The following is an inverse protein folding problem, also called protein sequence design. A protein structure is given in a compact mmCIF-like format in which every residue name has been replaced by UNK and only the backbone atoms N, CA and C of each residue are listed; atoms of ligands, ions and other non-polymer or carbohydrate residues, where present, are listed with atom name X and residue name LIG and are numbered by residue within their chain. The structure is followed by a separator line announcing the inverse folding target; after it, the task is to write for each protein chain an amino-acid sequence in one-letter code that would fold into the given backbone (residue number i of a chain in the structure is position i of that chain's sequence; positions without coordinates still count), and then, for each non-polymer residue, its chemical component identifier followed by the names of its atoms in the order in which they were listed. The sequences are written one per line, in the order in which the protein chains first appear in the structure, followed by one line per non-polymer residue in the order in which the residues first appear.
data_IF_957963844939
#
_entry.id   IF_957963844939
#
_cell.length_a   1.000
_cell.length_b   1.000
_cell.length_c   1.000
_cell.angle_alpha   90.00
_cell.angle_beta   90.00
_cell.angle_gamma   90.00
#
_symmetry.space_group_name_H-M   'P 1'
#
loop_
_entity.id
_entity.type
_entity.pdbx_description
1 polymer ?
#
# COMPACT_ATOMS: atom_id res chain seq x y z
N UNK A 1 16.77 5.58 -12.31
CA UNK A 1 16.82 5.09 -10.60
C UNK A 1 15.63 4.84 -9.95
N UNK A 2 14.92 3.85 -9.68
CA UNK A 2 15.70 2.29 -9.04
C UNK A 2 14.87 1.51 -9.95
N UNK A 3 15.61 0.56 -10.27
CA UNK A 3 14.66 -0.62 -11.44
C UNK A 3 14.74 -1.71 -10.20
N UNK A 4 14.19 -2.46 -9.65
CA UNK A 4 13.57 -3.89 -9.45
C UNK A 4 14.12 -4.33 -7.94
N UNK A 5 13.56 -4.11 -7.38
CA UNK A 5 13.33 -4.70 -5.29
C UNK A 5 12.97 -6.32 -6.29
N UNK A 6 14.04 -7.48 -6.14
CA UNK A 6 13.70 -8.68 -6.83
C UNK A 6 13.55 -9.60 -5.64
N UNK A 7 12.06 -9.93 -5.14
CA UNK A 7 11.41 -10.60 -3.97
C UNK A 7 11.58 -12.02 -4.57
N UNK A 8 11.68 -12.92 -3.42
CA UNK A 8 11.87 -14.14 -3.22
C UNK A 8 10.84 -14.33 -2.57
N UNK A 9 9.80 -15.41 -2.44
CA UNK A 9 9.19 -16.20 -1.55
C UNK A 9 9.50 -17.68 -1.57
N UNK A 10 9.24 -17.73 -0.32
CA UNK A 10 10.41 -19.48 0.40
C UNK A 10 9.08 -20.04 0.88
N UNK A 11 8.26 -21.12 0.17
CA UNK A 11 7.37 -21.62 1.28
C UNK A 11 8.06 -23.35 1.88
N UNK A 12 8.64 -22.92 3.16
CA UNK A 12 8.70 -24.43 3.62
C UNK A 12 7.43 -24.96 4.59
N UNK A 13 8.08 -26.20 4.84
CA UNK A 13 7.05 -26.88 6.09
C UNK A 13 7.04 -26.29 7.38
N UNK A 14 7.69 -25.13 7.82
CA UNK A 14 7.95 -24.72 8.72
C UNK A 14 7.16 -23.38 8.69
N UNK A 15 6.79 -23.02 7.43
CA UNK A 15 6.22 -21.45 7.37
C UNK A 15 6.55 -20.93 5.47
N UNK A 16 6.34 -19.39 5.60
CA UNK A 16 6.60 -18.89 4.37
C UNK A 16 7.59 -17.59 4.46
N UNK A 17 8.43 -17.24 4.21
CA UNK A 17 9.33 -16.18 4.29
C UNK A 17 9.69 -15.52 3.24
N UNK A 18 9.93 -14.11 3.23
CA UNK A 18 10.05 -13.43 1.68
C UNK A 18 11.62 -12.65 1.99
N UNK A 19 12.28 -13.30 0.69
CA UNK A 19 13.93 -12.57 0.80
C UNK A 19 13.62 -11.18 -0.21
N UNK A 20 13.86 -10.08 -0.05
CA UNK A 20 14.37 -9.17 -0.62
C UNK A 20 16.03 -9.31 -1.14
N UNK A 21 16.24 -9.13 -2.13
CA UNK A 21 17.48 -9.12 -2.79
C UNK A 21 17.92 -7.53 -3.23
N UNK A 22 19.53 -7.69 -2.94
CA UNK A 22 19.98 -6.44 -3.23
C UNK A 22 20.93 -6.57 -5.01
N UNK A 23 20.26 -6.31 -5.87
CA UNK A 23 20.49 -6.45 -7.16
C UNK A 23 21.65 -5.58 -7.36
N UNK A 24 21.80 -4.14 -6.93
CA UNK A 24 22.20 -3.11 -6.87
C UNK A 24 24.07 -3.49 -6.78
N UNK A 25 24.05 -3.58 -5.40
CA UNK A 25 25.16 -4.27 -4.85
C UNK A 25 25.89 -5.69 -5.03
N UNK A 26 24.83 -6.48 -5.08
CA UNK A 26 24.96 -8.01 -5.47
C UNK A 26 24.60 -9.00 -6.43
N UNK A 27 24.65 -8.31 -8.12
CA UNK A 27 23.77 -8.22 -9.70
C UNK A 27 24.60 -9.97 -9.71
N UNK A 28 25.65 -10.51 -9.53
CA UNK A 28 25.67 -11.44 -10.30
C UNK A 28 25.58 -12.44 -9.80
N UNK A 29 25.08 -12.33 -7.73
CA UNK A 29 24.75 -13.35 -6.97
C UNK A 29 23.47 -13.12 -7.35
N UNK A 30 22.83 -12.21 -6.91
CA UNK A 30 21.74 -11.94 -7.08
C UNK A 30 20.78 -12.72 -8.60
N UNK A 31 21.29 -12.24 -9.37
CA UNK A 31 21.07 -12.99 -10.96
C UNK A 31 20.90 -14.76 -10.51
N UNK A 32 22.44 -15.50 -10.25
CA UNK A 32 22.38 -16.55 -9.99
C UNK A 32 21.42 -17.06 -9.28
N UNK A 33 20.98 -16.77 -8.08
CA UNK A 33 19.92 -17.09 -6.96
C UNK A 33 18.79 -16.83 -8.06
N UNK A 34 18.06 -16.25 -8.62
CA UNK A 34 17.12 -16.33 -9.72
C UNK A 34 17.07 -16.77 -10.44
N UNK A 35 18.06 -17.22 -11.20
CA UNK A 35 18.14 -18.21 -12.21
C UNK A 35 17.53 -19.74 -11.47
N UNK A 36 18.49 -20.09 -10.20
CA UNK A 36 18.07 -21.27 -9.54
C UNK A 36 16.80 -21.67 -9.34
N UNK A 37 16.00 -19.93 -9.12
CA UNK A 37 14.83 -20.18 -8.54
C UNK A 37 13.78 -20.42 -9.82
N UNK A 38 14.13 -19.76 -10.50
CA UNK A 38 13.09 -19.99 -11.92
C UNK A 38 13.23 -21.50 -12.83
N UNK A 39 14.46 -22.45 -12.36
CA UNK A 39 14.42 -23.43 -12.53
C UNK A 39 13.68 -24.53 -11.45
N UNK A 40 13.23 -24.05 -10.54
CA UNK A 40 12.72 -25.00 -9.74
C UNK A 40 13.67 -25.37 -9.13
N UNK A 41 14.77 -25.43 -8.59
CA UNK A 41 16.20 -25.67 -8.62
C UNK A 41 16.07 -26.13 -6.80
N UNK A 42 15.08 -25.02 -6.05
CA UNK A 42 15.00 -24.84 -4.65
C UNK A 42 14.31 -25.80 -4.08
N UNK A 43 13.29 -26.24 -5.00
CA UNK A 43 12.10 -27.23 -4.69
C UNK A 43 12.37 -28.87 -3.96
N UNK A 44 11.76 -28.60 -3.21
CA UNK A 44 12.09 -30.43 -2.52
C UNK A 44 14.20 -30.31 -1.83
N UNK A 45 14.32 -28.88 -1.88
CA UNK A 45 16.20 -29.07 -0.90
C UNK A 45 15.78 -28.68 0.51
N UNK A 46 16.81 -29.32 1.02
CA UNK A 46 16.74 -29.11 2.86
C UNK A 46 17.44 -28.14 3.23
N UNK A 47 16.74 -27.48 4.63
CA UNK A 47 18.10 -27.01 5.47
C UNK A 47 19.08 -27.87 5.63
N UNK A 48 19.66 -28.17 5.32
CA UNK A 48 20.46 -29.73 5.74
C UNK A 48 21.66 -29.20 6.98
N UNK A 49 22.01 -27.98 7.07
CA UNK A 49 22.69 -27.80 8.25
C UNK A 49 22.31 -26.55 9.37
N UNK A 50 21.81 -26.64 10.54
CA UNK A 50 21.35 -25.26 11.20
C UNK A 50 22.16 -25.70 12.47
N UNK A 51 22.45 -24.40 12.52
CA UNK A 51 23.29 -24.04 14.17
C UNK A 51 22.82 -22.88 15.01
N UNK A 52 22.01 -23.44 15.73
CA UNK A 52 21.53 -22.38 16.91
C UNK A 52 22.25 -21.16 17.33
N UNK A 53 21.98 -19.94 17.20
CA UNK A 53 22.51 -18.65 17.50
C UNK A 53 23.98 -18.51 16.74
N UNK A 54 23.60 -19.17 15.15
CA UNK A 54 24.78 -18.98 14.02
C UNK A 54 23.65 -18.61 12.77
N UNK A 55 23.57 -19.92 11.79
CA UNK A 55 23.18 -19.76 10.84
C UNK A 55 22.26 -21.13 10.50
N UNK A 56 21.39 -20.98 9.40
CA UNK A 56 20.74 -21.80 8.57
C UNK A 56 21.00 -21.99 6.92
N UNK A 57 21.80 -23.47 6.87
CA UNK A 57 22.05 -23.33 5.23
C UNK A 57 21.21 -24.43 4.49
N UNK A 58 21.14 -24.11 3.59
CA UNK A 58 20.15 -24.84 2.69
C UNK A 58 20.47 -24.65 0.61
N UNK A 59 19.61 -25.28 0.19
CA UNK A 59 19.78 -25.15 -1.02
C UNK A 59 20.46 -26.07 -2.02
N UNK A 60 21.22 -27.12 -1.58
CA UNK A 60 22.13 -27.81 -1.99
C UNK A 60 21.64 -29.46 -2.02
N UNK A 61 21.10 -30.10 -0.77
CA UNK A 61 20.33 -31.62 -0.82
C UNK A 61 19.48 -31.79 -1.13
N UNK A 62 18.97 -32.99 -1.60
CA UNK A 62 17.71 -33.36 -1.41
C UNK A 62 16.86 -34.38 -0.19
N UNK A 63 15.66 -34.14 0.02
CA UNK A 63 15.27 -35.29 1.41
C UNK A 63 15.77 -36.57 1.67
N UNK A 64 17.08 -37.00 0.72
CA UNK A 64 17.28 -37.98 1.30
C UNK A 64 19.11 -38.39 1.10
N UNK A 65 19.63 -36.81 0.76
CA UNK A 65 20.81 -36.03 1.27
C UNK A 65 21.80 -36.37 -0.08
N UNK A 66 21.05 -36.38 -1.43
CA UNK A 66 22.31 -36.65 -2.50
C UNK A 66 22.39 -34.66 -2.85
N UNK A 67 23.64 -34.93 -3.16
CA UNK A 67 23.56 -33.41 -3.85
C UNK A 67 23.14 -32.81 -5.15
N UNK A 68 22.35 -32.26 -4.95
CA UNK A 68 21.62 -31.56 -6.84
C UNK A 68 22.96 -30.77 -7.28
N UNK A 69 22.80 -31.24 -8.54
CA UNK A 69 23.49 -30.93 -9.24
C UNK A 69 23.46 -29.46 -10.09
N UNK A 70 24.52 -28.40 -9.29
CA UNK A 70 24.60 -26.83 -9.91
C UNK A 70 24.42 -26.61 -11.04
N UNK A 71 24.68 -25.24 -11.23
CA UNK A 71 25.16 -24.47 -11.92
C UNK A 71 26.65 -24.40 -11.63
N UNK A 72 27.63 -23.77 -13.12
CA UNK A 72 28.88 -23.11 -12.77
C UNK A 72 29.30 -22.30 -11.90
N UNK A 73 30.27 -22.50 -10.78
CA UNK A 73 30.45 -21.00 -9.51
C UNK A 73 30.53 -19.54 -10.19
N UNK A 74 30.32 -19.01 -9.04
CA UNK A 74 30.11 -17.43 -9.84
C UNK A 74 31.03 -17.19 -8.98
N UNK A 75 31.76 -15.98 -9.42
CA UNK A 75 32.68 -14.66 -8.57
C UNK A 75 32.13 -14.36 -7.18
N UNK A 76 33.11 -14.11 -6.33
CA UNK A 76 32.51 -13.48 -4.70
C UNK A 76 32.20 -12.24 -5.08
N UNK A 77 31.45 -11.75 -4.36
CA UNK A 77 30.54 -10.24 -4.37
C UNK A 77 30.88 -10.07 -2.90
N UNK A 78 31.36 -10.50 -2.12
CA UNK A 78 31.75 -9.78 -0.41
C UNK A 78 32.16 -8.77 -0.42
N UNK A 79 32.94 -8.01 -1.03
CA UNK A 79 33.13 -6.70 -1.24
C UNK A 79 32.25 -5.60 -1.66
N UNK A 80 30.80 -6.12 -1.68
CA UNK A 80 29.97 -4.90 -1.80
C UNK A 80 29.63 -4.27 -0.58
N UNK A 81 30.39 -3.94 0.74
CA UNK A 81 29.56 -3.55 2.28
C UNK A 81 28.51 -4.04 2.65
N UNK A 82 28.04 -5.49 2.21
CA UNK A 82 26.77 -5.84 3.05
C UNK A 82 27.31 -6.74 3.75
N UNK A 83 26.90 -6.63 5.23
CA UNK A 83 27.59 -7.38 6.59
C UNK A 83 26.49 -8.47 6.65
N UNK A 84 27.04 -9.20 7.48
CA UNK A 84 26.23 -10.99 7.73
C UNK A 84 24.95 -10.75 9.01
N UNK A 85 24.58 -9.31 9.00
CA UNK A 85 23.90 -9.40 9.89
C UNK A 85 22.45 -10.05 10.20
N UNK A 86 21.76 -10.17 11.30
CA UNK A 86 20.51 -11.21 11.35
C UNK A 86 19.47 -10.39 10.36
N UNK A 87 19.23 -11.79 10.01
CA UNK A 87 18.02 -11.51 8.78
C UNK A 87 18.92 -11.22 7.48
N UNK A 88 19.97 -11.43 7.35
CA UNK A 88 20.31 -11.52 6.17
C UNK A 88 20.80 -12.57 5.44
N UNK A 89 20.69 -13.03 4.00
CA UNK A 89 20.95 -14.16 3.33
C UNK A 89 22.33 -14.03 2.57
N UNK A 90 23.12 -15.19 2.68
CA UNK A 90 24.57 -15.00 2.25
C UNK A 90 24.91 -16.46 1.52
N UNK A 91 25.87 -16.36 0.34
CA UNK A 91 26.00 -17.34 -0.17
C UNK A 91 26.89 -18.16 0.28
N UNK A 92 27.19 -19.75 0.43
CA UNK A 92 27.83 -20.98 0.67
C UNK A 92 29.03 -21.02 -0.42
N UNK A 93 30.19 -21.13 0.37
CA UNK A 93 30.74 -21.92 -0.73
C UNK A 93 32.06 -22.51 -0.12
N UNK A 94 32.94 -23.40 -0.64
CA UNK A 94 33.98 -23.82 -0.19
C UNK A 94 35.69 -22.77 0.00
N UNK A 95 36.67 -23.42 0.47
CA UNK A 95 37.53 -22.62 0.56
C UNK A 95 37.98 -21.54 -0.73
N UNK A 96 37.70 -21.88 -1.85
CA UNK A 96 38.07 -21.24 -3.68
C UNK A 96 36.94 -19.98 -2.85
N UNK A 97 37.25 -18.51 -2.72
CA UNK A 97 36.31 -17.51 -2.92
C UNK A 97 35.20 -17.63 -4.13
N UNK A 98 35.70 -17.85 -5.28
CA UNK A 98 34.68 -18.31 -6.35
C UNK A 98 34.18 -19.35 -6.23
N UNK A 99 33.64 -20.11 -5.49
CA UNK A 99 33.23 -21.68 -5.64
C UNK A 99 32.01 -21.76 -5.33
N UNK A 100 30.81 -20.37 -4.80
CA UNK A 100 29.80 -20.38 -4.81
C UNK A 100 29.16 -21.17 -6.06
N UNK A 101 28.01 -21.82 -5.69
CA UNK A 101 27.25 -22.42 -6.68
C UNK A 101 25.57 -21.76 -6.03
N UNK A 102 24.78 -23.07 -5.70
CA UNK A 102 23.49 -22.58 -5.23
C UNK A 102 22.94 -23.01 -3.67
N UNK A 103 24.13 -23.14 -3.06
CA UNK A 103 23.73 -23.04 -1.60
C UNK A 103 23.83 -21.64 -0.80
N UNK A 104 23.13 -21.29 -0.09
CA UNK A 104 22.81 -20.09 0.42
C UNK A 104 22.93 -20.41 2.24
N UNK A 105 22.74 -19.54 3.18
CA UNK A 105 22.55 -19.86 4.43
C UNK A 105 22.29 -17.99 4.78
N UNK A 106 21.41 -18.11 5.72
CA UNK A 106 20.18 -17.17 6.52
C UNK A 106 21.06 -16.77 8.10
N UNK A 107 20.79 -15.88 7.98
CA UNK A 107 21.78 -15.70 9.62
C UNK A 107 20.90 -15.31 10.36
N UNK A 108 21.31 -16.37 11.64
CA UNK A 108 20.37 -16.05 12.94
C UNK A 108 20.98 -14.38 13.53
N UNK A 109 21.88 -14.16 14.08
CA UNK A 109 22.81 -13.09 14.39
C UNK A 109 23.34 -12.35 13.48
N UNK A 110 24.00 -11.52 14.15
CA UNK A 110 25.11 -10.91 13.51
C UNK A 110 26.27 -11.66 13.80
N UNK A 111 26.76 -11.92 12.52
CA UNK A 111 27.95 -12.91 12.37
C UNK A 111 29.34 -12.12 11.13
N UNK A 112 29.83 -11.07 12.38
CA UNK A 112 31.03 -10.29 11.94
C UNK A 112 32.10 -10.91 11.11
N UNK A 113 32.84 -11.71 11.57
CA UNK A 113 33.23 -12.91 11.30
C UNK A 113 33.59 -13.46 9.98
N UNK A 114 32.14 -13.74 9.39
CA UNK A 114 31.92 -13.60 8.31
C UNK A 114 32.02 -12.13 6.98
N UNK A 115 32.28 -11.81 7.51
CA UNK A 115 32.50 -10.20 6.60
C UNK A 115 33.74 -10.54 6.00
N UNK A 116 33.58 -9.42 4.53
CA UNK A 116 34.58 -9.30 3.74
C UNK A 116 35.79 -8.11 4.80
N UNK A 117 36.84 -8.74 4.43
CA UNK A 117 38.06 -7.96 5.42
C UNK A 117 39.15 -7.18 4.35
N UNK A 118 39.35 -8.43 3.68
CA UNK A 118 40.27 -8.09 2.58
C UNK A 118 40.42 -9.41 1.57
N UNK A 119 41.20 -9.06 0.12
CA UNK A 119 41.12 -10.15 -0.71
C UNK A 119 42.30 -11.32 -0.41
N UNK A 120 42.46 -11.68 0.75
CA UNK A 120 43.10 -12.80 0.84
C UNK A 120 42.41 -14.06 1.54
N UNK A 121 42.68 -15.32 1.52
CA UNK A 121 42.11 -16.16 1.78
C UNK A 121 41.48 -16.80 2.73
N UNK A 122 41.81 -16.14 3.91
CA UNK A 122 40.92 -16.11 5.21
C UNK A 122 40.11 -14.69 5.53
N UNK A 123 40.30 -13.94 4.35
CA UNK A 123 39.74 -12.31 4.45
C UNK A 123 38.45 -11.83 3.41
N UNK A 124 38.05 -12.90 2.33
CA UNK A 124 37.26 -12.89 1.32
C UNK A 124 36.10 -13.07 1.64
N UNK A 125 35.77 -13.54 3.57
CA UNK A 125 34.31 -13.53 3.91
C UNK A 125 32.93 -14.27 2.95
N UNK A 126 31.98 -13.73 3.22
CA UNK A 126 30.97 -14.80 2.29
C UNK A 126 29.57 -13.21 1.91
N UNK A 127 29.45 -13.69 0.19
CA UNK A 127 29.11 -12.35 -0.14
C UNK A 127 27.28 -12.47 0.15
N UNK A 128 26.76 -11.32 1.20
CA UNK A 128 25.74 -11.01 1.19
C UNK A 128 24.83 -10.28 0.00
N UNK A 129 23.75 -10.89 -0.12
CA UNK A 129 23.34 -10.88 -1.55
C UNK A 129 21.43 -10.58 -1.29
N UNK A 130 20.87 -9.80 -0.16
CA UNK A 130 19.44 -9.70 -0.10
C UNK A 130 19.50 -10.10 1.68
N UNK A 131 18.03 -9.54 2.27
CA UNK A 131 17.43 -10.10 3.45
C UNK A 131 16.13 -10.35 3.53
N UNK A 132 15.66 -10.72 4.80
CA UNK A 132 14.60 -10.92 5.29
C UNK A 132 13.52 -10.20 5.27
N UNK A 133 12.29 -9.83 4.70
CA UNK A 133 11.55 -9.06 5.03
C UNK A 133 10.37 -9.05 5.35
N UNK A 134 10.04 -10.42 5.21
CA UNK A 134 8.63 -10.76 5.83
C UNK A 134 9.16 -12.56 6.22
N UNK A 135 8.59 -12.33 7.72
CA UNK A 135 8.59 -14.18 8.16
C UNK A 135 9.93 -14.63 8.43
N UNK A 136 10.42 -13.53 9.65
CA UNK A 136 11.25 -13.64 10.58
C UNK A 136 11.13 -14.39 11.25
N UNK A 137 10.10 -14.48 11.92
CA UNK A 137 9.20 -15.44 13.11
C UNK A 137 9.34 -16.70 12.66
N UNK A 138 9.42 -17.37 11.52
CA UNK A 138 9.85 -18.54 10.89
C UNK A 138 10.96 -18.87 10.77
N UNK A 139 11.95 -18.09 10.31
CA UNK A 139 13.34 -18.25 10.64
C UNK A 139 13.80 -18.26 11.93
N UNK A 140 13.30 -17.25 12.91
CA UNK A 140 13.59 -17.62 14.75
C UNK A 140 13.03 -19.05 15.03
N UNK A 141 11.96 -19.32 14.68
CA UNK A 141 11.60 -20.95 14.94
C UNK A 141 12.58 -22.07 13.89
N UNK A 142 13.19 -21.98 12.84
CA UNK A 142 14.12 -22.57 12.48
C UNK A 142 15.30 -22.42 13.02
N UNK A 143 16.17 -21.59 14.08
CA UNK A 143 17.07 -21.33 14.25
C UNK A 143 16.79 -22.05 16.28
N UNK A 144 15.42 -22.76 16.24
CA UNK A 144 15.76 -23.57 17.69
C UNK A 144 15.34 -25.03 17.47
N UNK A 145 15.53 -25.75 16.60
CA UNK A 145 15.19 -26.82 15.91
C UNK A 145 16.18 -27.73 16.69
N UNK A 146 16.11 -28.81 16.64
CA UNK A 146 16.62 -29.75 17.20
C UNK A 146 17.64 -30.49 16.42
N UNK A 147 18.97 -30.47 16.22
CA UNK A 147 19.91 -31.22 15.37
C UNK A 147 20.69 -32.34 15.52
N UNK A 148 21.06 -33.56 14.83
CA UNK A 148 21.89 -34.42 15.17
C UNK A 148 22.62 -34.89 13.83
N UNK A 149 23.53 -35.45 14.18
CA UNK A 149 24.57 -36.33 13.15
C UNK A 149 23.54 -37.45 11.90
N UNK A 150 23.61 -37.18 11.11
CA UNK A 150 22.79 -38.07 9.67
C UNK A 150 24.02 -38.11 8.47
N UNK A 151 23.94 -38.73 8.04
CA UNK A 151 24.54 -39.41 6.43
C UNK A 151 25.94 -38.65 6.65
N UNK A 152 26.41 -38.41 7.94
CA UNK A 152 27.64 -37.86 8.27
C UNK A 152 28.06 -36.98 7.42
N UNK A 153 26.92 -35.97 8.07
CA UNK A 153 26.83 -34.56 8.35
C UNK A 153 26.15 -33.98 9.53
N UNK A 154 26.93 -33.21 10.30
CA UNK A 154 26.80 -32.71 11.45
C UNK A 154 25.43 -31.34 11.35
N UNK A 155 25.13 -31.09 12.07
CA UNK A 155 23.99 -30.16 12.79
C UNK A 155 22.86 -30.09 11.66
N UNK A 156 22.60 -31.23 11.28
CA UNK A 156 21.33 -31.69 10.82
C UNK A 156 20.31 -31.78 11.42
N UNK A 157 18.88 -30.69 10.89
CA UNK A 157 17.59 -31.07 11.71
C UNK A 157 16.84 -32.18 12.06
N UNK A 158 16.56 -32.65 13.02
CA UNK A 158 16.00 -33.90 13.24
C UNK A 158 14.89 -33.88 12.34
N UNK A 159 13.82 -33.22 12.36
CA UNK A 159 13.09 -33.05 11.72
C UNK A 159 13.53 -32.19 10.48
N UNK A 160 13.21 -32.93 8.85
CA UNK A 160 13.25 -32.21 7.97
C UNK A 160 12.95 -30.66 8.17
N UNK A 161 13.53 -29.67 7.59
CA UNK A 161 12.83 -28.36 7.26
C UNK A 161 13.37 -28.27 5.02
N UNK A 162 12.17 -28.14 4.72
CA UNK A 162 11.92 -28.44 3.62
C UNK A 162 12.01 -27.48 3.31
N UNK A 163 11.97 -26.94 1.58
CA UNK A 163 11.58 -26.00 0.91
C UNK A 163 10.47 -26.52 -0.39
N UNK A 164 9.70 -26.17 0.11
CA UNK A 164 8.06 -27.00 -0.70
C UNK A 164 8.22 -26.10 -2.10
N UNK A 165 8.37 -24.62 -2.02
CA UNK A 165 8.45 -23.81 -3.23
C UNK A 165 9.32 -22.82 -3.19
N UNK A 166 10.14 -22.27 -4.03
CA UNK A 166 10.83 -20.93 -3.94
C UNK A 166 10.20 -20.37 -5.54
N UNK A 167 9.56 -18.71 -5.18
CA UNK A 167 8.73 -18.25 -6.30
C UNK A 167 9.67 -16.73 -6.40
N UNK A 168 10.37 -16.36 -7.95
CA UNK A 168 10.52 -15.05 -7.48
C UNK A 168 9.14 -14.35 -8.01
N UNK A 169 8.99 -13.21 -7.18
CA UNK A 169 7.94 -11.96 -7.67
C UNK A 169 8.84 -10.46 -8.05
N UNK A 170 8.62 -9.96 -8.62
CA UNK A 170 8.92 -8.54 -8.49
C UNK A 170 8.13 -7.94 -8.33
N UNK A 171 8.31 -6.95 -7.37
CA UNK A 171 7.49 -5.42 -6.53
C UNK A 171 7.38 -5.24 -8.00
N UNK A 172 6.00 -5.16 -9.05
CA UNK A 172 6.09 -4.84 -9.68
C UNK A 172 4.70 -3.66 -9.38
N UNK A 173 5.49 -2.48 -9.74
CA UNK A 173 5.27 -0.77 -9.49
C UNK A 173 4.26 -0.14 -10.58
N UNK A 174 3.41 0.24 -10.70
CA UNK A 174 3.13 1.17 -11.63
C UNK A 174 3.09 2.38 -10.96
N UNK A 175 3.99 2.97 -12.04
CA UNK A 175 4.28 4.69 -12.00
C UNK A 175 3.40 5.18 -12.93
N UNK A 176 2.48 6.47 -12.28
CA UNK A 176 2.00 6.96 -13.10
C UNK A 176 2.27 8.37 -13.59
N UNK A 177 1.60 9.48 -14.49
CA UNK A 177 2.83 10.30 -15.06
C UNK A 177 2.41 11.47 -14.42
N UNK A 178 2.64 12.96 -14.95
CA UNK A 178 1.87 13.77 -14.66
C UNK A 178 0.81 14.31 -15.38
N UNK A 179 -0.16 14.60 -14.61
CA UNK A 179 -1.78 14.63 -15.21
C UNK A 179 -2.55 13.74 -14.50
N UNK A 180 -3.67 13.73 -15.35
CA UNK A 180 -5.27 12.75 -14.91
C UNK A 180 -4.55 11.55 -15.33
N UNK A 181 -4.54 10.23 -14.81
CA UNK A 181 -4.27 8.87 -15.27
C UNK A 181 -5.87 8.01 -15.05
N UNK A 182 -5.70 7.19 -16.10
CA UNK A 182 -7.02 6.38 -16.07
C UNK A 182 -6.02 4.80 -16.34
N UNK A 183 -6.36 4.45 -14.76
CA UNK A 183 -5.25 2.92 -14.50
C UNK A 183 -6.16 1.37 -14.60
N UNK A 184 -5.92 0.83 -14.51
CA UNK A 184 -6.86 -0.30 -14.77
C UNK A 184 -5.87 -1.39 -13.88
N UNK A 185 -7.17 -1.27 -12.58
CA UNK A 185 -6.50 -2.65 -11.30
C UNK A 185 -6.38 -4.09 -11.85
N UNK A 186 -5.97 -4.95 -11.56
CA UNK A 186 -5.19 -6.55 -11.28
C UNK A 186 -5.21 -6.72 -12.64
N UNK A 187 -5.14 -6.04 -14.05
CA UNK A 187 -4.54 -6.31 -15.26
C UNK A 187 -3.36 -6.94 -15.48
N UNK A 188 -2.78 -6.12 -14.50
CA UNK A 188 -1.36 -6.25 -14.96
C UNK A 188 -0.32 -6.87 -14.28
N UNK A 189 -1.12 -7.27 -12.65
CA UNK A 189 0.16 -7.85 -11.86
C UNK A 189 0.77 -6.82 -11.02
N UNK A 190 0.39 -5.93 -10.94
CA UNK A 190 0.91 -4.54 -10.44
C UNK A 190 0.47 -4.91 -8.85
N UNK A 191 1.70 -5.17 -8.22
CA UNK A 191 1.71 -4.83 -6.33
C UNK A 191 1.08 -4.20 -5.78
N UNK A 192 1.86 -2.54 -6.69
CA UNK A 192 1.71 -0.65 -5.89
C UNK A 192 1.09 -0.50 -7.24
N UNK A 193 0.35 0.44 -7.11
CA UNK A 193 -0.02 1.42 -8.34
C UNK A 193 0.21 2.88 -7.57
N UNK A 194 0.95 3.59 -8.13
CA UNK A 194 1.21 5.27 -7.67
C UNK A 194 0.65 5.67 -8.49
N UNK A 195 -0.54 6.79 -8.55
CA UNK A 195 -0.84 7.27 -9.66
C UNK A 195 -0.24 8.68 -10.40
N UNK A 196 0.72 8.78 -9.29
CA UNK A 196 1.61 9.98 -9.46
C UNK A 196 1.06 11.83 -8.93
N UNK A 197 0.69 12.37 -9.62
CA UNK A 197 0.68 13.32 -9.74
C UNK A 197 -0.47 14.25 -10.80
N UNK A 198 -1.74 14.37 -10.22
CA UNK A 198 -2.87 14.73 -10.96
C UNK A 198 -4.10 14.32 -10.11
N UNK A 199 -5.37 13.78 -10.93
CA UNK A 199 -6.36 13.27 -10.42
C UNK A 199 -6.58 12.19 -10.93
N UNK A 200 -6.08 10.84 -10.52
CA UNK A 200 -5.83 9.27 -10.87
C UNK A 200 -7.08 8.33 -10.86
N UNK A 201 -7.59 7.82 -11.54
CA UNK A 201 -8.70 6.84 -11.40
C UNK A 201 -8.12 6.09 -11.71
N UNK A 202 -8.30 4.44 -10.90
CA UNK A 202 -8.06 3.16 -11.07
C UNK A 202 -9.64 2.82 -11.17
N UNK A 203 -9.82 1.81 -12.32
CA UNK A 203 -10.48 1.12 -12.64
C UNK A 203 -10.62 -0.63 -12.51
N UNK A 204 -11.28 -0.85 -11.42
CA UNK A 204 -11.25 -2.07 -11.69
C UNK A 204 -12.61 -3.06 -11.93
N UNK A 205 -12.79 -3.69 -13.10
CA UNK A 205 -13.64 -4.35 -13.88
C UNK A 205 -14.37 -5.18 -13.15
N UNK A 206 -14.36 -5.02 -11.60
CA UNK A 206 -15.20 -5.87 -10.96
C UNK A 206 -16.29 -5.44 -9.83
N UNK A 207 -16.84 -5.82 -9.64
CA UNK A 207 -18.24 -5.23 -8.69
C UNK A 207 -17.30 -5.11 -6.75
N UNK A 208 -17.95 -3.99 -6.51
CA UNK A 208 -17.11 -3.58 -4.99
C UNK A 208 -17.11 -4.48 -3.96
N UNK A 209 -17.98 -5.53 -3.95
CA UNK A 209 -18.61 -6.30 -3.03
C UNK A 209 -17.88 -7.50 -3.22
N UNK A 210 -16.59 -7.83 -4.24
CA UNK A 210 -15.82 -8.74 -4.72
C UNK A 210 -14.61 -8.33 -4.46
N UNK A 211 -14.24 -7.25 -3.45
CA UNK A 211 -12.91 -6.76 -3.27
C UNK A 211 -12.80 -6.51 -1.36
N UNK A 212 -11.99 -6.53 -0.61
CA UNK A 212 -11.70 -6.20 1.00
C UNK A 212 -10.80 -5.34 0.76
N UNK A 213 -10.65 -4.23 1.72
CA UNK A 213 -9.98 -3.30 1.77
C UNK A 213 -9.35 -3.22 3.10
N UNK A 214 -8.04 -2.88 3.42
CA UNK A 214 -7.18 -2.94 4.44
C UNK A 214 -5.88 -1.56 3.88
N UNK A 215 -5.23 -1.60 5.41
CA UNK A 215 -3.91 -0.26 5.47
C UNK A 215 -3.11 -1.13 5.69
N UNK A 216 -1.81 -1.10 4.72
CA UNK A 216 -0.61 -1.99 5.23
C UNK A 216 0.02 -0.67 6.35
N UNK A 217 1.28 -1.93 6.51
CA UNK A 217 2.21 -1.12 7.74
C UNK A 217 2.64 0.28 7.53
N UNK A 218 2.45 1.20 6.61
CA UNK A 218 3.01 2.70 5.98
C UNK A 218 1.36 3.22 5.82
N UNK A 219 0.53 2.70 6.52
CA UNK A 219 -1.51 3.44 6.24
C UNK A 219 -1.80 3.80 5.09
N UNK A 220 -1.06 3.01 3.90
CA UNK A 220 -1.47 3.12 2.31
C UNK A 220 -2.57 2.19 2.47
N UNK A 221 -3.62 2.95 1.13
CA UNK A 221 -4.76 2.06 0.76
C UNK A 221 -4.05 0.33 0.69
N UNK A 222 -4.67 -0.81 0.94
CA UNK A 222 -5.07 -1.77 -0.02
C UNK A 222 -5.91 -2.43 -0.57
N UNK A 223 -5.76 -3.02 -1.54
CA UNK A 223 -7.02 -3.64 -2.24
C UNK A 223 -6.97 -5.44 -2.32
N UNK A 224 -7.73 -5.82 -2.15
CA UNK A 224 -7.04 -7.46 -2.29
C UNK A 224 -8.83 -8.21 -2.54
N UNK A 225 -8.86 -8.47 -4.10
CA UNK A 225 -9.86 -9.73 -4.64
C UNK A 225 -10.05 -10.65 -3.87
N UNK A 226 -11.20 -11.77 -4.26
CA UNK A 226 -11.99 -13.10 -3.80
C UNK A 226 -10.92 -13.98 -4.43
N UNK A 227 -9.98 -13.98 -5.40
CA UNK A 227 -8.93 -14.83 -6.06
C UNK A 227 -7.62 -14.68 -4.93
N UNK A 228 -7.53 -13.49 -3.74
CA UNK A 228 -6.09 -13.35 -3.30
C UNK A 228 -5.18 -12.37 -3.61
N UNK A 229 -5.46 -12.08 -5.11
CA UNK A 229 -4.48 -10.72 -5.97
C UNK A 229 -4.70 -9.46 -4.48
N UNK A 230 -3.69 -9.06 -4.56
CA UNK A 230 -3.72 -7.97 -3.51
C UNK A 230 -2.92 -6.33 -4.61
N UNK A 231 -3.09 -5.36 -3.94
CA UNK A 231 -2.59 -4.05 -4.95
C UNK A 231 -2.76 -2.85 -4.05
N UNK A 232 -1.71 -2.40 -3.69
CA UNK A 232 -1.69 -1.43 -2.47
C UNK A 232 -1.80 0.01 -3.94
N UNK A 233 -2.68 0.95 -2.90
CA UNK A 233 -2.93 2.38 -4.18
C UNK A 233 -1.97 3.45 -3.51
N UNK A 234 -1.28 4.02 -4.28
CA UNK A 234 -0.73 5.48 -3.72
C UNK A 234 -1.11 6.28 -5.03
N UNK A 235 -1.35 7.48 -3.93
CA UNK A 235 -1.86 9.03 -5.08
C UNK A 235 -2.92 8.60 -5.80
N UNK A 236 -4.29 7.90 -5.54
CA UNK A 236 -4.81 7.89 -6.17
C UNK A 236 -6.25 8.17 -5.75
N UNK A 237 -6.70 9.59 -6.60
CA UNK A 237 -8.33 10.27 -5.97
C UNK A 237 -9.28 9.43 -6.08
N UNK A 238 -8.95 8.67 -7.18
CA UNK A 238 -10.36 7.73 -7.75
C UNK A 238 -10.42 6.13 -7.30
N UNK A 239 -11.25 5.49 -6.81
CA UNK A 239 -11.51 4.06 -7.42
C UNK A 239 -12.53 4.00 -7.82
N UNK A 240 -13.13 3.15 -9.13
CA UNK A 240 -13.95 2.72 -9.97
C UNK A 240 -14.43 1.18 -9.98
N UNK A 241 -15.48 1.01 -9.59
CA UNK A 241 -16.07 0.13 -10.00
C UNK A 241 -17.49 -0.39 -10.61
N UNK A 242 -17.61 -1.18 -11.34
CA UNK A 242 -18.73 -1.69 -12.08
C UNK A 242 -19.82 -0.90 -11.69
N UNK A 243 -20.27 -0.97 -10.60
CA UNK A 243 -21.24 -1.01 -9.55
C UNK A 243 -21.28 0.42 -8.38
N UNK A 244 -20.07 0.98 -8.70
CA UNK A 244 -19.77 2.60 -7.62
C UNK A 244 -18.74 2.96 -8.13
N UNK A 245 -18.61 4.43 -7.78
CA UNK A 245 -17.43 5.13 -7.30
C UNK A 245 -17.43 5.73 -6.39
N UNK A 246 -15.72 5.69 -6.03
CA UNK A 246 -15.58 6.07 -4.39
C UNK A 246 -14.22 6.99 -4.56
N UNK A 247 -14.53 8.47 -4.39
CA UNK A 247 -13.43 9.11 -4.13
C UNK A 247 -12.84 9.00 -2.80
N UNK A 248 -11.03 8.85 -3.26
CA UNK A 248 -10.43 9.23 -2.12
C UNK A 248 -9.79 10.32 -2.26
N UNK A 249 -9.28 10.93 -1.17
CA UNK A 249 -8.81 12.74 -0.75
C UNK A 249 -9.81 13.09 0.36
N UNK A 250 -9.74 13.33 1.85
CA UNK A 250 -10.57 14.47 2.74
C UNK A 250 -9.68 15.54 3.00
N UNK A 251 -8.39 15.77 2.43
CA UNK A 251 -8.04 16.76 2.81
C UNK A 251 -7.60 17.72 1.26
N UNK A 252 -8.42 17.03 0.11
CA UNK A 252 -8.59 18.10 -0.92
C UNK A 252 -10.26 18.19 -1.77
N UNK A 253 -10.42 17.69 -2.89
CA UNK A 253 -11.20 18.01 -3.43
C UNK A 253 -12.43 17.54 -3.16
N UNK A 254 -12.83 16.67 -2.84
CA UNK A 254 -13.73 15.72 -2.25
C UNK A 254 -14.78 16.24 -0.93
N UNK A 255 -13.93 17.04 -0.02
CA UNK A 255 -14.64 17.31 1.23
C UNK A 255 -14.88 18.54 1.05
N UNK A 256 -13.88 19.30 -0.61
CA UNK A 256 -14.90 20.64 -0.89
C UNK A 256 -15.84 20.87 -1.51
N UNK A 257 -16.28 19.54 -2.06
CA UNK A 257 -17.19 19.29 -2.99
C UNK A 257 -18.07 18.83 -2.11
N UNK A 258 -18.35 17.73 -1.16
CA UNK A 258 -19.05 17.55 -0.05
C UNK A 258 -19.77 18.95 1.24
N UNK A 259 -19.12 19.42 1.22
CA UNK A 259 -19.10 20.80 2.35
C UNK A 259 -19.95 21.69 1.65
N UNK A 260 -19.78 21.94 -0.26
CA UNK A 260 -20.33 22.81 -1.10
C UNK A 260 -21.71 22.56 -1.25
N UNK A 261 -21.98 20.56 -1.44
CA UNK A 261 -23.45 20.50 -1.63
C UNK A 261 -24.15 20.45 -0.28
N UNK A 262 -23.11 19.92 0.88
CA UNK A 262 -24.04 19.93 2.32
C UNK A 262 -24.96 21.26 2.58
N UNK A 263 -24.04 22.72 2.13
CA UNK A 263 -24.39 24.01 2.60
C UNK A 263 -25.45 24.73 1.76
N UNK A 264 -25.77 23.69 0.47
CA UNK A 264 -26.57 24.25 -0.75
C UNK A 264 -27.96 23.74 -0.40
N UNK A 265 -27.58 22.11 -0.68
CA UNK A 265 -28.47 21.19 -1.37
C UNK A 265 -28.91 20.08 0.12
N UNK A 266 -28.48 19.83 1.06
CA UNK A 266 -28.33 19.24 2.61
C UNK A 266 -27.86 17.78 2.20
N UNK A 267 -27.35 17.42 3.29
CA UNK A 267 -26.71 16.02 3.48
C UNK A 267 -27.52 14.77 2.18
N UNK A 268 -28.45 14.81 2.27
CA UNK A 268 -29.63 14.03 0.97
C UNK A 268 -29.08 13.84 -0.24
N UNK A 269 -28.45 15.13 -0.55
CA UNK A 269 -28.32 15.37 -2.14
C UNK A 269 -26.96 15.19 -2.31
N UNK A 270 -26.05 14.11 -1.47
CA UNK A 270 -24.59 14.22 -1.62
C UNK A 270 -24.20 13.19 -2.97
N UNK A 271 -24.96 12.07 -3.00
CA UNK A 271 -25.44 10.96 -4.06
C UNK A 271 -25.57 11.62 -4.91
N UNK A 272 -26.27 12.71 -5.22
CA UNK A 272 -27.55 13.24 -6.34
C UNK A 272 -26.38 14.42 -7.44
N UNK A 273 -25.30 15.00 -6.36
CA UNK A 273 -24.61 15.90 -6.89
C UNK A 273 -23.21 15.96 -6.19
N UNK A 274 -22.44 15.00 -5.97
CA UNK A 274 -21.38 14.71 -5.66
C UNK A 274 -20.68 14.40 -6.94
N UNK A 275 -20.77 13.88 -7.81
CA UNK A 275 -20.13 13.42 -9.14
C UNK A 275 -19.63 14.79 -9.68
N UNK A 276 -20.68 15.93 -10.24
CA UNK A 276 -20.55 17.29 -10.38
C UNK A 276 -20.05 18.32 -10.14
N UNK A 277 -20.08 18.10 -8.32
CA UNK A 277 -19.33 19.09 -8.18
C UNK A 277 -17.65 18.74 -7.73
N UNK A 278 -17.68 17.60 -7.78
CA UNK A 278 -16.20 16.77 -7.78
C UNK A 278 -15.48 17.20 -9.14
N UNK A 279 -16.30 17.26 -9.94
CA UNK A 279 -15.93 17.52 -11.25
C UNK A 279 -15.24 19.21 -11.60
N UNK A 280 -16.17 19.57 -10.67
CA UNK A 280 -15.95 21.68 -10.92
C UNK A 280 -14.71 21.48 -10.20
N UNK A 281 -14.08 21.00 -9.19
CA UNK A 281 -13.46 21.35 -7.70
C UNK A 281 -11.79 20.77 -8.36
N UNK A 282 -12.17 19.65 -8.99
CA UNK A 282 -11.07 19.05 -10.04
C UNK A 282 -10.55 20.02 -11.39
N UNK A 283 -11.18 20.63 -11.26
CA UNK A 283 -10.91 21.44 -12.78
C UNK A 283 -10.74 22.45 -11.86
N UNK A 284 -9.73 22.87 -10.78
CA UNK A 284 -9.35 24.11 -10.01
C UNK A 284 -10.17 25.06 -9.36
N UNK A 285 -11.54 24.95 -8.97
CA UNK A 285 -12.49 25.50 -8.37
C UNK A 285 -12.13 25.71 -6.52
N UNK A 286 -12.01 26.34 -6.21
CA UNK A 286 -12.25 26.86 -4.64
C UNK A 286 -13.41 26.28 -4.21
N UNK A 287 -13.72 26.32 -2.76
CA UNK A 287 -14.49 26.55 -2.37
C UNK A 287 -15.62 27.75 -2.36
N UNK A 288 -14.91 28.97 -2.66
CA UNK A 288 -15.89 30.23 -2.34
C UNK A 288 -16.30 30.71 -4.12
N UNK A 289 -15.16 29.61 -5.20
CA UNK A 289 -16.14 29.69 -6.56
C UNK A 289 -16.96 28.92 -6.64
N UNK A 290 -17.14 27.89 -6.01
CA UNK A 290 -18.24 27.07 -5.61
C UNK A 290 -19.41 27.84 -5.42
N UNK A 291 -19.13 28.07 -4.59
CA UNK A 291 -20.52 29.11 -4.06
C UNK A 291 -20.91 30.28 -4.60
N UNK A 292 -19.81 30.91 -4.78
CA UNK A 292 -20.02 32.14 -6.00
C UNK A 292 -20.86 31.35 -7.32
N UNK A 293 -20.86 30.01 -8.12
CA UNK A 293 -21.28 29.27 -8.81
C UNK A 293 -22.95 29.34 -8.53
N UNK A 294 -23.12 28.64 -7.05
CA UNK A 294 -24.13 28.63 -6.56
C UNK A 294 -25.16 29.75 -6.21
N UNK A 295 -24.69 30.91 -6.23
CA UNK A 295 -25.48 32.29 -5.84
C UNK A 295 -25.79 32.10 -7.65
N UNK A 296 -24.97 32.58 -8.33
CA UNK A 296 -24.76 33.43 -10.00
C UNK A 296 -25.77 32.72 -10.84
N UNK A 297 -26.11 30.93 -10.61
CA UNK A 297 -27.01 30.16 -11.33
C UNK A 297 -28.28 29.73 -10.06
N UNK A 298 -28.50 30.85 -9.27
CA UNK A 298 -29.72 31.14 -7.95
C UNK A 298 -30.25 29.80 -8.00
N UNK A 299 -29.27 28.44 -7.82
CA UNK A 299 -29.15 27.42 -7.32
C UNK A 299 -30.60 27.48 -6.07
N UNK A 300 -30.48 27.73 -4.81
CA UNK A 300 -30.92 28.05 -3.55
C UNK A 300 -32.16 28.55 -4.27
N UNK A 301 -32.35 30.04 -4.60
CA UNK A 301 -33.26 30.53 -4.88
C UNK A 301 -34.66 29.46 -5.74
N UNK A 302 -34.35 29.01 -6.59
CA UNK A 302 -35.12 28.01 -7.05
C UNK A 302 -35.18 27.01 -6.24
N UNK A 303 -34.35 26.32 -5.45
CA UNK A 303 -34.88 25.49 -4.37
C UNK A 303 -36.25 26.05 -3.69
N UNK A 304 -35.97 27.63 -3.37
CA UNK A 304 -36.62 28.47 -2.14
C UNK A 304 -37.97 28.77 -2.81
N UNK A 305 -37.92 28.64 -4.34
CA UNK A 305 -38.94 29.96 -4.76
C UNK A 305 -39.15 31.22 -4.38
N UNK A 306 -37.82 31.37 -3.89
CA UNK A 306 -37.63 33.32 -3.62
C UNK A 306 -36.25 33.68 -3.42
N UNK A 307 -35.93 35.14 -4.14
CA UNK A 307 -34.81 35.74 -4.15
C UNK A 307 -34.56 36.30 -2.32
N UNK A 308 -35.69 35.86 -1.37
CA UNK A 308 -35.15 36.46 0.02
C UNK A 308 -34.05 36.36 0.26
N UNK A 309 -33.23 37.48 1.35
CA UNK A 309 -32.21 37.13 1.89
C UNK A 309 -32.33 36.18 3.55
N UNK A 310 -33.81 36.88 4.09
CA UNK A 310 -34.60 36.00 4.56
C UNK A 310 -34.54 34.44 4.82
N UNK A 311 -35.15 34.15 3.63
CA UNK A 311 -34.95 32.71 3.00
C UNK A 311 -34.09 31.85 2.92
N UNK A 312 -33.24 32.60 2.25
CA UNK A 312 -32.18 31.86 1.63
C UNK A 312 -31.11 31.86 2.99
N UNK A 313 -31.13 32.45 4.26
CA UNK A 313 -30.74 31.83 5.63
C UNK A 313 -31.37 31.14 6.40
N UNK A 314 -33.06 30.99 6.19
CA UNK A 314 -33.29 29.97 6.37
C UNK A 314 -32.59 27.98 5.78
N UNK A 315 -33.19 28.73 4.53
CA UNK A 315 -32.34 27.29 4.01
C UNK A 315 -31.23 26.74 4.63
N UNK A 316 -30.06 27.66 4.37
CA UNK A 316 -28.75 27.61 4.58
C UNK A 316 -28.49 27.23 5.84
N UNK A 317 -28.82 27.56 6.99
CA UNK A 317 -28.99 27.40 8.50
C UNK A 317 -29.36 26.11 8.29
N UNK A 318 -31.00 25.57 8.33
CA UNK A 318 -31.42 24.33 7.99
C UNK A 318 -30.58 23.28 7.75
N UNK A 319 -29.82 23.49 6.69
CA UNK A 319 -28.84 22.41 5.93
C UNK A 319 -27.61 22.04 6.81
N UNK A 320 -27.45 22.76 7.51
CA UNK A 320 -25.51 22.97 8.28
C UNK A 320 -25.74 23.19 10.04
N UNK A 321 -27.19 23.44 10.16
CA UNK A 321 -27.58 22.83 11.46
C UNK A 321 -28.71 21.82 11.90
N UNK A 322 -29.63 21.60 10.66
CA UNK A 322 -30.83 20.25 10.66
C UNK A 322 -31.88 20.87 11.75
N UNK A 323 -31.95 22.40 11.89
CA UNK A 323 -33.18 23.14 12.31
C UNK A 323 -33.42 24.19 12.15
N UNK A 324 -34.27 24.70 11.93
CA UNK A 324 -34.87 26.06 11.39
C UNK A 324 -34.05 27.03 12.34
N UNK A 325 -34.21 28.19 12.04
CA UNK A 325 -32.95 29.02 13.31
C UNK A 325 -33.87 29.65 14.21
N UNK A 326 -33.43 29.87 15.28
CA UNK A 326 -34.36 30.94 16.31
C UNK A 326 -34.51 32.69 15.57
N UNK A 327 -35.10 33.37 15.50
CA UNK A 327 -35.90 34.35 15.45
C UNK A 327 -34.40 35.27 15.06
N UNK A 328 -33.90 35.16 16.29
CA UNK A 328 -32.51 36.28 16.67
C UNK A 328 -31.25 35.71 15.97
N UNK A 329 -31.37 34.63 15.24
CA UNK A 329 -29.86 33.86 14.07
C UNK A 329 -30.74 34.15 12.81
N UNK A 330 -32.12 34.46 12.81
CA UNK A 330 -32.80 34.83 11.56
C UNK A 330 -32.19 35.93 11.09
N UNK A 331 -33.03 37.11 12.01
CA UNK A 331 -32.18 38.35 11.93
C UNK A 331 -30.86 38.72 11.54
N UNK A 332 -29.61 38.15 12.82
CA UNK A 332 -28.52 38.71 12.87
C UNK A 332 -27.73 38.16 11.23
N UNK A 333 -28.35 37.09 10.70
CA UNK A 333 -27.39 36.78 9.61
C UNK A 333 -28.47 37.21 8.02
N UNK A 334 -29.87 37.72 8.51
CA UNK A 334 -30.20 38.17 7.15
C UNK A 334 -29.50 40.14 7.51
N UNK A 335 -28.95 40.34 8.45
CA UNK A 335 -28.61 42.02 8.74
C UNK A 335 -27.39 42.02 7.84
N UNK A 336 -26.67 40.70 7.98
CA UNK A 336 -25.27 40.42 7.47
C UNK A 336 -25.31 40.97 5.91
N UNK A 337 -26.27 40.54 5.19
CA UNK A 337 -26.89 40.30 3.82
C UNK A 337 -27.23 41.42 3.49
N UNK A 338 -28.38 41.86 3.92
CA UNK A 338 -29.28 43.27 3.52
C UNK A 338 -28.06 44.68 3.96
N UNK A 339 -27.44 44.95 4.53
CA UNK A 339 -26.17 45.73 4.90
C UNK A 339 -24.73 45.54 4.18
N UNK A 340 -25.09 44.69 3.24
CA UNK A 340 -24.03 44.04 2.09
C UNK A 340 -22.83 43.99 2.93
N UNK A 341 -22.49 43.44 4.00
CA UNK A 341 -21.15 42.92 5.27
C UNK A 341 -20.59 41.96 4.90
N UNK A 342 -22.08 40.97 4.18
CA UNK A 342 -21.41 39.07 3.39
C UNK A 342 -22.53 39.23 2.10
N UNK A 343 -22.18 39.04 0.93
CA UNK A 343 -22.85 38.70 -0.18
C UNK A 343 -23.26 36.94 0.44
N UNK A 344 -24.27 36.58 -0.93
CA UNK A 344 -25.01 35.37 -0.52
C UNK A 344 -23.77 34.42 -0.60
N UNK A 345 -23.20 34.81 -0.92
CA UNK A 345 -21.88 33.56 -2.04
C UNK A 345 -21.12 33.43 -0.66
N UNK A 346 -20.62 34.14 0.00
CA UNK A 346 -19.61 34.47 1.65
C UNK A 346 -20.37 34.02 2.44
N UNK A 347 -21.69 34.32 2.65
CA UNK A 347 -22.12 33.60 3.79
C UNK A 347 -22.21 32.14 3.37
N UNK A 348 -22.78 31.40 2.10
CA UNK A 348 -22.72 30.19 1.96
C UNK A 348 -21.22 29.60 2.09
N UNK A 349 -19.71 30.41 1.64
CA UNK A 349 -18.68 29.22 2.20
C UNK A 349 -18.25 29.37 3.41
N UNK A 350 -18.65 30.54 4.58
CA UNK A 350 -18.86 30.61 5.75
C UNK A 350 -19.50 29.09 6.37
N UNK A 351 -20.82 28.78 5.51
CA UNK A 351 -21.54 28.01 6.28
C UNK A 351 -21.02 26.83 5.97
N UNK A 352 -20.46 27.07 4.90
CA UNK A 352 -19.70 25.38 4.81
C UNK A 352 -18.38 25.33 5.38
N UNK A 353 -17.91 25.99 5.77
CA UNK A 353 -16.45 25.56 6.46
C UNK A 353 -16.50 25.59 7.88
N UNK A 354 -18.11 25.28 8.16
CA UNK A 354 -18.55 25.16 9.73
C UNK A 354 -18.27 23.92 10.25
N UNK A 355 -17.73 23.65 11.62
CA UNK A 355 -17.62 22.24 12.19
C UNK A 355 -18.97 21.36 11.95
N UNK A 356 -20.11 22.11 12.08
CA UNK A 356 -21.09 21.39 11.90
C UNK A 356 -21.88 20.67 10.85
N UNK A 357 -21.31 21.31 9.37
CA UNK A 357 -21.30 21.03 8.00
C UNK A 357 -19.89 19.88 7.91
N UNK A 358 -18.79 19.67 9.01
CA UNK A 358 -18.10 19.28 8.84
C UNK A 358 -18.54 17.51 9.43
N UNK A 359 -19.03 17.84 10.79
CA UNK A 359 -19.79 16.90 11.81
C UNK A 359 -20.87 15.94 10.88
N UNK A 360 -21.88 16.64 9.77
CA UNK A 360 -22.80 16.15 8.89
C UNK A 360 -21.94 15.67 8.04
N UNK A 361 -20.70 15.96 6.88
CA UNK A 361 -19.93 15.65 6.41
C UNK A 361 -19.84 14.00 6.76
N UNK A 362 -18.71 14.29 8.01
CA UNK A 362 -18.46 12.57 8.58
C UNK A 362 -19.54 11.77 9.07
N UNK A 363 -20.78 12.16 9.39
CA UNK A 363 -21.81 11.19 9.51
C UNK A 363 -22.65 11.01 8.43
N UNK A 364 -22.83 11.01 7.85
CA UNK A 364 -22.73 10.31 6.13
C UNK A 364 -21.71 10.27 4.78
N UNK A 365 -20.68 10.30 5.40
CA UNK A 365 -19.72 9.32 4.67
C UNK A 365 -19.93 7.81 5.04
N UNK A 366 -19.69 7.51 3.62
CA UNK A 366 -20.34 5.88 3.97
C UNK A 366 -18.79 5.28 3.88
N UNK A 367 -18.95 4.48 4.68
CA UNK A 367 -18.00 3.54 5.61
C UNK A 367 -16.96 2.94 4.83
N UNK A 368 -16.00 3.14 5.26
CA UNK A 368 -14.40 3.03 4.92
C UNK A 368 -14.17 1.92 4.46
N UNK A 369 -13.43 2.38 3.26
CA UNK A 369 -12.36 1.29 2.38
C UNK A 369 -11.14 1.65 3.55
N UNK A 370 -11.52 0.06 4.10
CA UNK A 370 -10.12 -0.05 4.66
C UNK A 370 -9.76 -0.72 6.25
N UNK A 371 -10.51 -0.13 7.18
CA UNK A 371 -10.95 -0.88 8.59
C UNK A 371 -12.16 -1.75 8.97
N UNK A 372 -12.03 -2.87 9.64
CA UNK A 372 -13.39 -3.68 10.55
C UNK A 372 -13.46 -2.92 12.12
N UNK A 373 -14.10 -2.19 11.96
CA UNK A 373 -14.58 -1.59 13.62
C UNK A 373 -14.15 -0.79 14.68
N UNK A 374 -13.52 0.40 13.61
CA UNK A 374 -13.00 1.76 14.81
C UNK A 374 -14.34 2.77 15.18
N UNK A 375 -14.33 3.08 16.56
CA UNK A 375 -15.43 3.82 17.29
C UNK A 375 -14.46 5.15 16.91
N UNK A 376 -12.77 5.46 16.71
CA UNK A 376 -11.28 6.57 16.73
C UNK A 376 -10.58 6.47 16.23
N UNK A 377 -10.69 6.54 14.89
CA UNK A 377 -9.31 6.84 13.68
C UNK A 377 -10.21 7.38 12.18
N UNK A 378 -9.11 7.83 11.82
CA UNK A 378 -9.91 9.03 10.90
C UNK A 378 -9.43 8.10 9.41
N UNK A 379 -10.50 8.49 8.40
CA UNK A 379 -11.21 8.29 7.23
C UNK A 379 -10.48 7.82 5.87
N UNK A 380 -11.65 7.46 4.69
CA UNK A 380 -11.03 7.31 3.81
C UNK A 380 -11.80 6.71 2.42
N UNK A 381 -12.77 7.37 2.43
CA UNK A 381 -13.55 7.62 0.76
C UNK A 381 -15.42 7.68 0.98
N UNK A 382 -15.51 8.74 -0.27
CA UNK A 382 -16.89 9.31 -0.49
C UNK A 382 -17.27 8.37 -1.41
N UNK A 383 -18.44 7.86 -0.80
CA UNK A 383 -19.02 6.89 -2.29
C UNK A 383 -20.25 7.52 -2.76
N UNK A 384 -20.08 7.21 -4.04
CA UNK A 384 -21.36 8.41 -4.77
C UNK A 384 -21.72 6.96 -6.14
N UNK A 385 -22.91 7.50 -6.21
CA UNK A 385 -23.69 6.73 -7.42
C UNK A 385 -23.32 7.22 -8.92
N UNK A 386 -23.32 6.75 -9.54
CA UNK A 386 -23.09 7.79 -11.29
C UNK A 386 -24.76 7.55 -12.25
N UNK A 387 -25.56 6.59 -11.11
CA UNK A 387 -27.09 6.91 -11.62
C UNK A 387 -27.86 5.49 -11.83
#
# INVERSE_FOLDING_TARGET
MADKQTKIKFSTNLGDFIVQLNTEKAPITSNNFVTYVEDGFYEGTLFHRVIPGFMAQGGGFDSVFNKKKGHSPIINEASNGLENDRGTIAMARTPDPNSATSQFFINFIDNDFLNYTSSTDTGWGYAVFGEIIEGLDVVDMMSEVVTISRSGYQDVPEKDIVVEKAQVFYEHMFLGTIGNDILHGFTDGYYSIDGGSGIDVINYQIRSNLVLFSLNSDLELVIQNSVGQSETLVNIERIQFNDKVYALDLDGNAVISAKAIIATFGSDALTSYMSPALSIIDGGMTLNEVCHLVVDYQLIENIIGSNSNGLFVDHVYKNVVGVAPSQADHDMFTVLLDNGTHTKSSLLALAAETTLTEDIMKANLVDLIGVPGSEDGEMLAIQYDLG
#
